data_IF_812863129144
#
_entry.id   IF_812863129144
#
_cell.length_a   1.000
_cell.length_b   1.000
_cell.length_c   1.000
_cell.angle_alpha   90.00
_cell.angle_beta   90.00
_cell.angle_gamma   90.00
#
_symmetry.space_group_name_H-M   'P 1'
#
loop_
_entity.id
_entity.type
_entity.pdbx_description
1 polymer ?
#
# COMPACT_ATOMS: atom_id res chain seq x y z
N UNK A 1 19.63 -5.61 -23.76
CA UNK A 1 19.18 -5.13 -22.04
C UNK A 1 17.96 -4.92 -22.10
N UNK A 2 17.28 -4.68 -20.58
CA UNK A 2 15.92 -4.42 -20.33
C UNK A 2 16.30 -3.13 -19.85
N UNK A 3 15.63 -2.25 -19.69
CA UNK A 3 15.59 -0.67 -19.49
C UNK A 3 14.95 -0.53 -18.34
N UNK A 4 13.63 -1.00 -17.90
CA UNK A 4 13.00 -1.09 -17.19
C UNK A 4 12.39 -2.34 -16.67
N UNK A 5 12.12 -2.30 -15.52
CA UNK A 5 10.80 -3.63 -14.87
C UNK A 5 9.81 -2.63 -14.22
N UNK A 6 8.52 -2.90 -13.94
CA UNK A 6 7.48 -2.43 -13.26
C UNK A 6 6.86 -3.04 -12.42
N UNK A 7 7.07 -3.27 -11.10
CA UNK A 7 6.34 -4.02 -10.32
C UNK A 7 5.09 -3.41 -10.17
N UNK A 8 4.33 -3.44 -10.34
CA UNK A 8 3.31 -2.78 -10.33
C UNK A 8 1.63 -3.67 -9.59
N UNK A 9 1.45 -5.22 -9.49
CA UNK A 9 0.59 -6.19 -8.82
C UNK A 9 0.53 -5.96 -7.91
N UNK A 10 -0.31 -5.62 -7.31
CA UNK A 10 -1.26 -5.30 -5.61
C UNK A 10 -2.14 -5.60 -5.75
N UNK A 11 -2.73 -6.59 -3.80
CA UNK A 11 -3.98 -6.38 -3.82
C UNK A 11 -4.10 -5.90 -2.18
N UNK A 12 -5.52 -5.35 -1.82
CA UNK A 12 -5.42 -4.35 -0.33
C UNK A 12 -5.52 -5.44 0.91
N UNK A 13 -5.63 -7.16 0.44
CA UNK A 13 -5.51 -7.97 1.28
C UNK A 13 -6.69 -8.06 2.39
N UNK A 14 -6.58 -8.70 3.54
CA UNK A 14 -7.83 -9.19 4.49
C UNK A 14 -7.59 -7.54 4.92
N UNK A 15 -9.03 -7.26 5.36
CA UNK A 15 -9.30 -6.06 5.97
C UNK A 15 -10.02 -6.38 7.19
N UNK A 16 -9.52 -5.63 8.80
CA UNK A 16 -10.39 -6.03 10.12
C UNK A 16 -9.88 -5.05 10.84
N UNK A 17 -10.15 -5.17 12.38
CA UNK A 17 -9.79 -5.15 13.42
C UNK A 17 -8.86 -6.15 13.88
N UNK A 18 -7.26 -5.83 14.08
CA UNK A 18 -6.32 -6.69 15.00
C UNK A 18 -6.72 -8.35 15.48
N UNK A 19 -7.44 -8.13 16.23
CA UNK A 19 -8.01 -9.23 16.94
C UNK A 19 -8.57 -10.49 15.54
N UNK A 20 -9.08 -9.79 14.96
CA UNK A 20 -10.14 -10.70 13.32
C UNK A 20 -8.70 -11.14 12.23
N UNK A 21 -7.46 -10.68 12.24
CA UNK A 21 -6.51 -10.88 11.74
C UNK A 21 -5.84 -12.12 12.12
N UNK A 22 -5.43 -13.20 10.85
CA UNK A 22 -4.73 -14.35 11.31
C UNK A 22 -3.14 -14.08 10.39
N UNK A 23 -2.52 -14.82 10.73
CA UNK A 23 -1.18 -15.15 10.04
C UNK A 23 -1.63 -15.27 8.52
N UNK A 24 -1.91 -15.76 8.14
CA UNK A 24 -2.43 -16.31 6.38
C UNK A 24 -2.98 -15.10 5.79
N UNK A 25 -3.91 -14.09 6.39
CA UNK A 25 -4.03 -12.88 5.87
C UNK A 25 -2.49 -11.91 5.65
N UNK A 26 -1.45 -12.04 6.55
CA UNK A 26 -0.33 -11.41 6.15
C UNK A 26 0.37 -11.73 4.93
N UNK A 27 0.51 -13.24 5.12
CA UNK A 27 1.20 -14.22 3.79
C UNK A 27 0.80 -13.76 2.60
N UNK A 28 -1.21 -14.01 2.35
CA UNK A 28 -1.67 -13.89 1.20
C UNK A 28 -1.11 -12.34 0.57
N UNK A 29 -1.27 -11.23 1.22
CA UNK A 29 -0.60 -9.44 1.03
C UNK A 29 0.50 -9.61 0.14
N UNK A 30 1.64 -10.47 1.33
CA UNK A 30 3.25 -10.44 1.07
C UNK A 30 3.14 -11.62 0.02
N UNK A 31 2.52 -12.66 -0.44
CA UNK A 31 2.53 -12.99 -1.49
C UNK A 31 2.66 -12.45 -2.65
N UNK A 32 1.38 -11.54 -3.09
CA UNK A 32 1.29 -11.06 -4.17
C UNK A 32 2.07 -9.27 -4.21
N UNK A 33 2.02 -8.82 -3.07
CA UNK A 33 2.36 -7.71 -2.74
C UNK A 33 3.82 -7.70 -3.08
N UNK A 34 4.86 -8.35 -2.67
CA UNK A 34 6.00 -8.02 -2.20
C UNK A 34 7.11 -9.28 -2.40
N UNK A 35 6.85 -10.88 -2.50
CA UNK A 35 7.99 -11.89 -2.57
C UNK A 35 8.04 -11.96 -4.28
N UNK A 36 6.95 -11.58 -4.93
CA UNK A 36 6.83 -12.02 -6.56
C UNK A 36 7.63 -10.03 -6.92
N UNK A 37 7.53 -9.40 -6.16
CA UNK A 37 8.52 -7.64 -6.56
C UNK A 37 9.83 -8.31 -6.51
N UNK A 38 10.10 -8.92 -5.33
CA UNK A 38 12.03 -9.03 -5.27
C UNK A 38 12.35 -10.54 -5.82
N UNK A 39 11.24 -11.71 -6.71
CA UNK A 39 11.60 -12.23 -7.28
C UNK A 39 11.94 -12.10 -8.69
N UNK A 40 11.09 -11.33 -9.21
CA UNK A 40 11.27 -10.26 -10.79
C UNK A 40 12.19 -9.53 -10.43
N UNK A 41 12.51 -8.60 -9.63
CA UNK A 41 13.66 -7.99 -9.70
C UNK A 41 15.05 -8.50 -9.56
N UNK A 42 15.21 -9.64 -9.07
CA UNK A 42 16.14 -10.65 -9.07
C UNK A 42 16.43 -11.25 -9.93
N UNK A 43 15.65 -11.88 -10.71
CA UNK A 43 15.67 -12.94 -12.22
C UNK A 43 15.82 -11.60 -13.30
N UNK A 44 15.33 -10.35 -13.23
CA UNK A 44 16.01 -8.88 -14.35
C UNK A 44 17.03 -8.34 -14.07
N UNK A 45 17.59 -8.59 -13.20
CA UNK A 45 18.81 -7.89 -12.77
C UNK A 45 19.93 -8.10 -13.81
N UNK A 46 20.48 -9.30 -14.02
CA UNK A 46 21.54 -9.00 -15.31
C UNK A 46 21.28 -8.10 -16.60
N UNK A 47 19.73 -8.23 -16.89
CA UNK A 47 19.30 -7.63 -18.00
C UNK A 47 19.54 -6.23 -17.67
N UNK A 48 18.75 -5.79 -16.52
CA UNK A 48 19.11 -4.24 -15.99
C UNK A 48 20.80 -3.59 -16.08
N UNK A 49 21.29 -4.66 -15.46
CA UNK A 49 22.57 -4.34 -15.52
C UNK A 49 23.06 -3.59 -16.29
N UNK A 50 23.16 -4.41 -17.82
CA UNK A 50 23.61 -4.54 -19.29
C UNK A 50 22.91 -3.14 -19.69
N UNK A 51 22.24 -2.66 -19.53
CA UNK A 51 21.43 -1.74 -19.99
C UNK A 51 21.19 -0.29 -19.01
N UNK A 52 21.98 -0.35 -17.59
CA UNK A 52 21.68 0.78 -16.69
C UNK A 52 20.25 0.97 -16.61
N UNK A 53 19.80 -0.02 -16.54
CA UNK A 53 18.19 -0.32 -16.23
C UNK A 53 17.30 0.35 -14.65
N UNK A 54 15.71 0.45 -14.81
CA UNK A 54 15.77 0.74 -13.95
C UNK A 54 14.36 -0.48 -13.04
N UNK A 55 14.85 -0.30 -11.96
CA UNK A 55 13.37 -1.10 -11.16
C UNK A 55 12.53 -0.05 -10.44
N UNK A 56 11.01 0.17 -11.03
CA UNK A 56 9.90 1.01 -10.31
C UNK A 56 9.33 -0.40 -9.77
N UNK A 57 8.94 0.37 -8.57
CA UNK A 57 7.72 -0.43 -7.77
C UNK A 57 6.76 0.32 -7.13
N UNK A 58 5.27 -0.04 -7.21
CA UNK A 58 4.11 0.15 -6.73
C UNK A 58 4.46 -0.14 -5.39
N UNK A 59 4.66 1.37 -4.36
CA UNK A 59 4.47 1.10 -2.87
C UNK A 59 3.22 1.75 -2.71
N UNK A 60 3.07 2.47 -1.98
CA UNK A 60 1.83 3.71 -1.32
C UNK A 60 1.95 4.80 -0.48
N UNK A 61 1.32 5.50 -0.50
CA UNK A 61 1.68 6.29 1.40
C UNK A 61 1.41 5.29 2.21
N UNK A 62 0.46 4.11 1.89
CA UNK A 62 0.82 3.41 3.25
C UNK A 62 1.45 2.44 3.64
N UNK A 63 2.79 2.59 3.04
CA UNK A 63 4.36 2.03 3.01
C UNK A 63 5.34 3.03 3.82
N UNK A 64 4.54 4.04 4.40
CA UNK A 64 5.01 5.33 5.25
C UNK A 64 4.50 5.44 6.03
N UNK A 65 3.05 5.61 5.98
CA UNK A 65 2.05 5.79 7.55
C UNK A 65 1.22 4.88 7.73
N UNK A 66 0.85 4.25 8.92
CA UNK A 66 -0.07 2.99 9.02
C UNK A 66 -1.35 3.35 9.09
N UNK A 67 -2.48 2.83 8.61
CA UNK A 67 -4.28 3.07 8.85
C UNK A 67 -4.74 1.63 9.60
N UNK A 68 -5.28 1.90 10.40
CA UNK A 68 -6.14 0.87 11.13
C UNK A 68 -6.99 0.27 10.38
N UNK A 69 -7.11 -1.41 10.44
CA UNK A 69 -7.75 -1.89 9.96
C UNK A 69 -7.16 -2.87 8.41
N UNK A 70 -6.25 -2.37 8.40
CA UNK A 70 -5.15 -2.48 7.11
C UNK A 70 -3.70 -3.46 7.68
N UNK A 71 -3.60 -3.60 8.39
CA UNK A 71 -2.55 -4.28 8.74
C UNK A 71 -1.57 -5.57 7.91
N UNK A 72 -2.05 -6.22 7.05
CA UNK A 72 -1.70 -6.93 6.30
C UNK A 72 -1.03 -6.19 5.02
N UNK A 73 -2.26 -5.47 4.43
CA UNK A 73 -1.35 -4.58 3.30
C UNK A 73 -0.46 -3.58 3.70
N UNK A 74 -0.53 -2.81 4.83
CA UNK A 74 0.43 -2.20 5.62
C UNK A 74 1.78 -2.60 5.66
N UNK A 75 1.79 -4.09 6.27
CA UNK A 75 3.27 -4.58 6.21
C UNK A 75 3.78 -4.96 4.92
N UNK A 76 2.90 -5.05 4.46
CA UNK A 76 3.86 -5.60 2.89
C UNK A 76 3.94 -4.46 1.73
N UNK A 77 3.34 -3.26 2.15
CA UNK A 77 3.63 -1.79 1.62
C UNK A 77 5.24 -1.01 2.42
N UNK A 78 5.24 -1.55 3.65
CA UNK A 78 6.60 -1.18 4.12
C UNK A 78 7.17 -2.17 4.06
N UNK A 79 7.41 -3.54 3.65
CA UNK A 79 8.31 -4.12 3.15
C UNK A 79 8.79 -3.95 1.65
N UNK A 80 7.88 -3.32 0.86
CA UNK A 80 8.62 -2.72 -0.65
C UNK A 80 9.46 -1.62 -0.09
N UNK A 81 8.64 -0.20 1.02
CA UNK A 81 9.60 0.69 0.84
C UNK A 81 11.24 0.23 1.02
N UNK A 82 11.31 -1.07 2.48
CA UNK A 82 12.53 -1.00 2.88
C UNK A 82 13.75 -1.81 2.02
N UNK A 83 12.64 -2.61 1.15
CA UNK A 83 13.62 -3.58 0.24
C UNK A 83 14.03 -2.41 -0.98
N UNK A 84 13.04 -1.96 -1.51
CA UNK A 84 13.54 -0.65 -2.56
C UNK A 84 14.51 0.36 -2.05
N UNK A 85 14.51 0.98 -0.76
CA UNK A 85 15.72 1.46 -0.57
C UNK A 85 17.15 0.76 -0.09
N UNK A 86 17.34 -0.78 0.41
CA UNK A 86 18.32 -1.08 0.28
C UNK A 86 18.91 -1.94 -1.08
N UNK A 87 17.83 -1.96 -1.88
CA UNK A 87 18.64 -2.16 -3.55
C UNK A 87 18.65 -0.49 -4.11
N UNK A 88 18.48 0.21 -4.08
CA UNK A 88 18.30 1.82 -4.73
C UNK A 88 20.00 1.80 -4.06
N UNK A 89 20.23 1.69 -3.34
CA UNK A 89 22.20 1.65 -2.29
C UNK A 89 22.84 0.30 -3.40
N UNK A 90 22.34 -0.92 -2.93
CA UNK A 90 23.41 -1.98 -3.41
C UNK A 90 23.11 -1.62 -4.68
N UNK A 91 22.23 -1.62 -5.49
CA UNK A 91 22.73 -1.92 -6.89
C UNK A 91 22.89 -0.37 -7.96
N UNK A 92 23.71 0.49 -6.67
CA UNK A 92 23.63 1.85 -7.48
C UNK A 92 25.34 1.82 -8.31
N UNK A 93 25.99 0.67 -7.40
CA UNK A 93 27.50 0.42 -8.32
C UNK A 93 27.38 -0.41 -9.75
N UNK A 94 26.07 -0.74 -9.66
CA UNK A 94 26.14 -1.87 -10.64
C UNK A 94 24.79 -0.98 -11.78
N UNK A 95 25.31 0.30 -11.66
CA UNK A 95 24.36 1.21 -12.94
C UNK A 95 22.45 1.08 -13.37
N UNK A 96 22.44 0.38 -12.04
CA UNK A 96 20.73 0.16 -11.72
C UNK A 96 20.27 0.95 -11.29
N UNK A 97 19.32 1.55 -10.84
CA UNK A 97 18.33 2.76 -10.14
C UNK A 97 17.04 1.57 -10.12
N UNK A 98 16.63 2.30 -8.84
CA UNK A 98 15.61 1.92 -7.87
C UNK A 98 14.71 3.19 -7.81
N UNK A 99 13.35 3.07 -8.26
CA UNK A 99 12.53 4.16 -7.86
C UNK A 99 10.98 3.59 -7.39
N UNK A 100 10.26 4.56 -6.65
CA UNK A 100 9.22 3.67 -5.69
C UNK A 100 8.10 5.18 -6.46
N UNK A 101 6.59 4.58 -6.59
CA UNK A 101 5.56 5.19 -6.78
C UNK A 101 4.83 5.22 -5.33
N UNK A 102 4.83 6.38 -5.07
CA UNK A 102 3.54 6.55 -3.63
C UNK A 102 2.31 6.95 -3.56
N UNK A 103 1.44 6.27 -4.18
CA UNK A 103 0.28 7.38 -4.21
C UNK A 103 -0.63 7.41 -3.06
N UNK A 104 -1.45 8.24 -2.88
CA UNK A 104 -2.63 8.42 -1.82
C UNK A 104 -3.62 7.42 -2.19
N UNK A 105 -4.77 8.03 -2.06
CA UNK A 105 -5.87 6.93 -2.33
C UNK A 105 -6.85 7.33 -3.61
N UNK A 106 -6.74 6.71 -4.48
CA UNK A 106 -7.47 6.94 -6.02
C UNK A 106 -8.05 5.54 -6.51
N UNK A 107 -9.66 6.06 -7.24
CA UNK A 107 -10.24 5.13 -7.29
C UNK A 107 -9.93 4.03 -8.00
N UNK A 108 -9.70 2.38 -7.59
CA UNK A 108 -9.18 1.85 -7.88
C UNK A 108 -10.04 0.64 -7.57
N UNK A 109 -9.65 -0.74 -8.14
CA UNK A 109 -10.27 -1.94 -7.52
C UNK A 109 -9.79 -2.17 -6.09
N UNK A 110 -8.55 -1.84 -5.70
CA UNK A 110 -8.34 -1.86 -4.00
C UNK A 110 -9.14 -0.83 -3.25
N UNK A 111 -9.50 0.39 -3.91
CA UNK A 111 -10.01 1.06 -2.63
C UNK A 111 -11.77 1.18 -3.28
N UNK A 112 -11.79 -0.01 -4.11
CA UNK A 112 -13.46 0.07 -4.00
C UNK A 112 -14.60 -0.74 -3.19
N UNK A 113 -15.69 0.15 -3.07
CA UNK A 113 -15.94 0.39 -1.70
C UNK A 113 -17.02 -1.29 -1.69
N UNK A 114 -17.47 -1.85 -2.82
CA UNK A 114 -17.74 -3.18 -2.88
C UNK A 114 -16.97 -4.22 -2.30
N UNK A 115 -15.90 -3.98 -3.18
CA UNK A 115 -14.46 -4.70 -2.50
C UNK A 115 -13.91 -5.24 -1.46
N UNK A 116 -14.03 -3.37 -0.87
CA UNK A 116 -14.02 -3.23 0.75
C UNK A 116 -14.69 -4.25 1.42
N UNK A 117 -15.98 -3.88 1.37
CA UNK A 117 -17.03 -4.19 2.44
C UNK A 117 -16.77 -5.70 1.75
N UNK A 118 -17.09 -6.81 1.16
CA UNK A 118 -16.58 -8.23 0.44
C UNK A 118 -14.84 -8.30 1.57
N UNK A 119 -14.12 -7.78 1.39
CA UNK A 119 -12.78 -8.01 2.53
C UNK A 119 -13.27 -7.83 3.68
N UNK A 120 -13.98 -7.08 4.14
CA UNK A 120 -14.26 -7.28 5.46
C UNK A 120 -15.16 -8.05 6.13
N UNK A 121 -16.09 -8.39 5.41
CA UNK A 121 -17.47 -9.75 5.37
C UNK A 121 -16.51 -11.32 5.93
N UNK A 122 -15.52 -11.01 4.95
CA UNK A 122 -14.82 -12.47 4.83
C UNK A 122 -14.03 -12.69 5.70
N UNK A 123 -13.59 -11.58 6.39
CA UNK A 123 -12.74 -11.84 7.87
C UNK A 123 -13.49 -12.11 8.84
N UNK A 124 -14.97 -11.66 9.04
CA UNK A 124 -15.86 -11.21 9.99
C UNK A 124 -16.79 -12.51 10.34
N UNK A 125 -16.97 -13.58 8.85
CA UNK A 125 -17.78 -14.30 8.62
C UNK A 125 -17.05 -15.90 9.77
N UNK A 126 -15.77 -15.97 9.55
CA UNK A 126 -14.80 -17.00 10.30
C UNK A 126 -14.38 -16.15 11.09
N UNK A 127 -14.57 -15.30 12.26
CA UNK A 127 -14.74 -15.03 13.55
C UNK A 127 -15.24 -16.57 14.58
N UNK A 128 -14.79 -16.57 15.47
CA UNK A 128 -15.72 -17.45 16.86
C UNK A 128 -16.54 -16.43 17.60
N UNK A 129 -17.65 -17.30 17.91
CA UNK A 129 -18.45 -16.46 18.83
C UNK A 129 -18.20 -15.31 19.54
N UNK A 130 -16.77 -15.83 20.20
CA UNK A 130 -16.52 -14.52 21.09
C UNK A 130 -16.52 -12.82 20.45
N UNK A 131 -15.83 -13.27 19.20
CA UNK A 131 -15.01 -11.93 18.46
C UNK A 131 -16.91 -11.44 17.91
N UNK A 132 -17.69 -12.34 17.44
CA UNK A 132 -18.56 -12.03 16.80
C UNK A 132 -20.16 -11.21 17.88
N UNK A 133 -19.81 -11.61 19.34
CA UNK A 133 -20.81 -10.95 20.03
C UNK A 133 -19.86 -9.99 20.51
N UNK A 134 -18.69 -9.18 20.32
CA UNK A 134 -17.96 -8.84 20.65
C UNK A 134 -18.29 -7.58 19.52
N UNK A 135 -18.30 -7.73 18.34
CA UNK A 135 -18.62 -7.37 17.24
C UNK A 135 -19.85 -7.60 16.44
N UNK A 136 -20.81 -7.48 16.99
CA UNK A 136 -21.90 -7.67 16.18
C UNK A 136 -22.32 -7.29 14.62
N UNK A 137 -22.66 -7.59 13.80
CA UNK A 137 -23.15 -7.93 12.77
C UNK A 137 -23.79 -6.32 12.42
N UNK A 138 -24.55 -5.66 13.00
CA UNK A 138 -24.87 -4.28 12.63
C UNK A 138 -23.77 -3.35 12.89
N UNK A 139 -22.84 -3.27 13.63
CA UNK A 139 -21.72 -2.58 14.21
C UNK A 139 -20.53 -2.69 13.25
N UNK A 140 -20.48 -3.67 12.56
CA UNK A 140 -19.55 -4.04 11.26
C UNK A 140 -20.39 -3.19 9.92
N UNK A 141 -21.40 -3.54 10.00
CA UNK A 141 -22.27 -2.54 8.63
C UNK A 141 -22.50 -1.11 8.77
N UNK A 142 -22.43 -0.80 10.13
CA UNK A 142 -22.24 1.02 10.49
C UNK A 142 -21.05 1.48 9.96
N UNK A 143 -19.56 0.56 10.78
CA UNK A 143 -18.40 0.66 10.15
C UNK A 143 -18.20 0.66 8.77
N UNK A 144 -18.79 -0.09 8.33
CA UNK A 144 -17.74 -0.33 6.73
C UNK A 144 -18.88 1.01 5.42
N UNK A 145 -19.94 1.24 6.35
CA UNK A 145 -20.77 2.07 5.54
C UNK A 145 -19.99 2.94 5.34
N UNK A 146 -19.93 3.75 6.96
CA UNK A 146 -19.13 4.87 7.16
C UNK A 146 -17.63 5.06 6.79
N UNK A 147 -16.76 3.95 6.71
CA UNK A 147 -15.66 4.14 5.88
C UNK A 147 -16.00 4.53 4.72
N UNK A 148 -16.57 3.62 3.69
CA UNK A 148 -17.05 3.99 2.37
C UNK A 148 -17.53 5.45 2.24
N UNK A 149 -18.42 6.20 3.25
CA UNK A 149 -18.42 7.33 2.33
C UNK A 149 -17.22 8.10 2.68
N UNK A 150 -16.07 7.94 3.31
CA UNK A 150 -15.10 8.71 3.62
C UNK A 150 -14.14 8.46 2.63
N UNK A 151 -14.21 6.88 1.94
CA UNK A 151 -13.55 6.92 0.58
C UNK A 151 -13.71 7.59 -0.01
N UNK A 152 -15.05 7.54 -0.90
CA UNK A 152 -15.48 8.32 -1.89
C UNK A 152 -14.78 9.68 -1.75
N UNK A 153 -15.12 10.42 -0.66
CA UNK A 153 -15.05 11.74 -1.04
C UNK A 153 -13.43 11.66 -0.85
N UNK A 154 -11.91 11.08 0.14
CA UNK A 154 -10.73 11.14 -0.30
C UNK A 154 -10.10 10.57 -0.93
N UNK A 155 -10.70 9.58 -2.29
CA UNK A 155 -10.22 8.78 -3.39
C UNK A 155 -10.27 9.75 -4.82
N UNK A 156 -9.30 10.23 -5.24
CA UNK A 156 -9.37 10.66 -6.49
C UNK A 156 -9.50 10.34 -7.66
N UNK A 157 -10.30 10.57 -8.63
CA UNK A 157 -10.68 9.70 -9.86
C UNK A 157 -9.44 9.67 -10.83
N UNK A 158 -8.52 11.04 -10.86
CA UNK A 158 -7.87 11.12 -11.55
C UNK A 158 -6.47 10.25 -11.46
N UNK A 159 -6.31 9.16 -12.27
CA UNK A 159 -5.67 8.08 -12.17
C UNK A 159 -4.19 8.68 -13.00
N UNK A 160 -4.24 9.09 -13.90
CA UNK A 160 -3.85 9.88 -15.03
C UNK A 160 -2.35 10.11 -14.42
N UNK A 161 -2.38 10.74 -13.29
CA UNK A 161 -1.36 11.76 -12.12
C UNK A 161 0.00 10.19 -11.61
N UNK A 162 -0.60 8.73 -11.56
CA UNK A 162 -0.12 7.91 -11.05
C UNK A 162 0.60 7.59 -12.54
N UNK A 163 0.03 7.04 -13.31
CA UNK A 163 0.41 6.56 -14.97
C UNK A 163 1.87 7.44 -15.17
N UNK A 164 1.31 9.58 -14.80
CA UNK A 164 2.78 10.16 -15.20
C UNK A 164 3.89 10.05 -14.35
N UNK A 165 3.41 10.14 -13.28
CA UNK A 165 5.43 9.26 -12.39
C UNK A 165 5.17 8.13 -12.45
N UNK A 166 5.03 6.90 -13.11
CA UNK A 166 5.54 5.67 -13.93
C UNK A 166 6.14 6.42 -15.37
N UNK A 167 5.10 7.11 -15.97
CA UNK A 167 5.79 7.91 -17.21
C UNK A 167 7.38 8.81 -16.61
N UNK A 168 7.02 9.53 -16.25
CA UNK A 168 8.55 10.40 -15.38
C UNK A 168 9.36 9.51 -14.98
N UNK A 169 9.16 7.96 -14.36
CA UNK A 169 9.58 7.44 -13.56
C UNK A 169 11.20 6.68 -14.94
N UNK A 170 10.38 6.38 -15.69
CA UNK A 170 10.99 4.92 -17.09
C UNK A 170 11.64 6.28 -17.50
N UNK A 171 11.13 7.38 -17.93
CA UNK A 171 11.87 8.39 -19.13
C UNK A 171 12.48 9.42 -18.65
N UNK A 172 12.32 9.91 -17.75
CA UNK A 172 13.33 11.45 -16.82
C UNK A 172 14.61 10.64 -16.87
N UNK A 173 15.73 11.91 -17.57
CA UNK A 173 16.65 11.21 -17.79
C UNK A 173 17.57 11.70 -16.00
N UNK A 174 16.74 12.14 -15.29
CA UNK A 174 17.21 12.35 -13.58
C UNK A 174 16.03 11.77 -13.01
N UNK A 175 15.49 10.58 -12.47
CA UNK A 175 14.20 9.70 -12.25
C UNK A 175 14.48 10.54 -10.54
N UNK A 176 13.53 10.33 -10.16
CA UNK A 176 12.92 10.72 -8.81
C UNK A 176 13.28 8.78 -7.48
N UNK A 177 13.53 9.54 -6.79
CA UNK A 177 14.06 7.80 -5.85
C UNK A 177 12.46 8.05 -5.62
N UNK A 178 11.32 8.57 -5.41
CA UNK A 178 10.18 8.72 -5.01
C UNK A 178 9.59 9.31 -5.47
N UNK A 179 8.02 9.24 -6.26
CA UNK A 179 6.98 9.68 -6.49
C UNK A 179 5.62 9.58 -5.53
N UNK A 180 5.43 10.93 -4.64
CA UNK A 180 4.37 10.82 -3.54
C UNK A 180 3.35 11.35 -5.01
N UNK A 181 2.51 10.50 -5.11
CA UNK A 181 1.49 11.20 -6.17
C UNK A 181 -0.16 11.25 -5.37
N UNK A 182 -0.79 12.47 -5.58
CA UNK A 182 -2.17 12.51 -4.85
C UNK A 182 -1.68 13.67 -3.34
N UNK A 183 -2.95 14.72 -3.47
CA UNK A 183 -3.16 15.54 -2.37
C UNK A 183 -3.06 15.12 -1.20
N UNK A 184 -3.91 13.98 -0.96
CA UNK A 184 -3.83 12.92 0.64
C UNK A 184 -2.09 12.43 0.85
N UNK A 185 -1.79 12.39 -0.33
CA UNK A 185 -0.49 11.61 0.53
C UNK A 185 0.59 12.42 0.49
N UNK A 186 0.35 13.64 -0.13
CA UNK A 186 1.63 14.95 -0.42
C UNK A 186 1.63 15.64 1.33
N UNK A 187 0.30 16.26 1.88
CA UNK A 187 -0.18 16.81 2.48
C UNK A 187 -1.13 16.48 4.13
N UNK A 188 -1.59 15.37 3.68
CA UNK A 188 -2.42 14.63 5.01
C UNK A 188 -0.89 14.14 5.41
N UNK A 189 -1.02 12.48 4.55
CA UNK A 189 -0.45 11.69 5.44
C UNK A 189 1.29 11.35 5.36
N UNK A 190 1.53 12.63 4.91
CA UNK A 190 3.33 12.65 5.20
C UNK A 190 3.48 13.14 6.27
N UNK A 191 2.06 14.37 5.83
CA UNK A 191 2.44 15.64 7.09
C UNK A 191 2.63 14.23 8.68
N UNK A 192 1.25 13.84 8.90
CA UNK A 192 0.64 12.79 9.90
C UNK A 192 2.03 11.89 10.39
N UNK A 193 2.68 11.25 9.41
CA UNK A 193 3.79 10.51 9.58
C UNK A 193 5.23 11.44 10.48
N UNK A 194 5.11 12.69 9.91
CA UNK A 194 6.49 13.92 10.39
C UNK A 194 6.20 13.94 11.58
N UNK A 195 4.76 13.94 12.15
CA UNK A 195 4.54 14.41 13.81
C UNK A 195 4.87 12.93 14.76
N UNK A 196 4.87 13.83 15.82
CA UNK A 196 5.52 13.05 17.05
C UNK A 196 4.21 11.62 17.10
N UNK A 197 4.49 10.36 17.12
CA UNK A 197 3.55 9.42 17.32
C UNK A 197 2.37 9.53 18.48
N UNK A 198 2.40 10.10 19.10
CA UNK A 198 0.80 10.32 20.29
C UNK A 198 0.19 11.49 19.64
N UNK A 199 0.77 12.56 18.20
CA UNK A 199 -0.32 13.44 18.22
C UNK A 199 -1.01 12.46 16.75
N UNK A 200 -0.08 11.92 16.23
CA UNK A 200 -0.83 10.84 15.22
C UNK A 200 -1.84 9.95 15.27
N UNK A 201 -1.45 9.43 16.72
CA UNK A 201 -1.75 8.25 17.12
C UNK A 201 -3.59 8.78 18.10
N UNK A 202 -3.37 10.16 17.85
CA UNK A 202 -4.93 10.69 19.18
C UNK A 202 -5.52 11.21 18.03
N UNK A 203 -5.31 11.79 16.95
CA UNK A 203 -5.71 12.14 15.37
C UNK A 203 -6.93 10.93 14.85
N UNK A 204 -5.76 9.75 15.30
CA UNK A 204 -6.15 8.39 13.81
C UNK A 204 -6.99 7.47 15.14
N UNK A 205 -6.97 7.23 15.92
CA UNK A 205 -7.71 6.45 16.96
C UNK A 205 -8.67 6.86 17.27
N UNK A 206 -9.45 7.74 16.74
CA UNK A 206 -11.14 8.82 16.79
C UNK A 206 -11.70 7.84 15.74
N UNK A 207 -11.61 7.22 14.45
CA UNK A 207 -12.21 6.69 13.77
C UNK A 207 -12.41 4.37 13.80
N UNK A 208 -11.70 4.80 15.32
CA UNK A 208 -11.95 3.26 15.17
C UNK A 208 -13.33 2.46 15.19
N UNK A 209 -13.60 1.22 15.09
CA UNK A 209 -14.95 0.60 15.35
C UNK A 209 -14.26 0.02 16.95
N UNK A 210 -15.45 0.59 17.61
CA UNK A 210 -15.39 0.31 19.42
C UNK A 210 -16.04 -0.76 19.12
N UNK A 211 -15.99 -1.63 19.98
CA UNK A 211 -16.94 -2.68 20.50
C UNK A 211 -18.05 -2.72 21.23
#
# INVERSE_FOLDING_TARGET
>A
GLWAVINNAGIGGAAGPTPWLITEDFRAAMNVNFFPLVEISTRFLPLLESANGRIINMASVLGRFSFQGLAPYVSSKYAVEGMSDAYRRCLKPHGVSVHLIEPGFFKTNITNIVENKRRFMQVWTRLNSRLKNQYPLTIVQKYTAGLSAKMDKLCSSDVSKVVSAYERAVTDLRPRARYVVGYDAKYIFLVLQALPEWISDYLMTRVDMKP
#
